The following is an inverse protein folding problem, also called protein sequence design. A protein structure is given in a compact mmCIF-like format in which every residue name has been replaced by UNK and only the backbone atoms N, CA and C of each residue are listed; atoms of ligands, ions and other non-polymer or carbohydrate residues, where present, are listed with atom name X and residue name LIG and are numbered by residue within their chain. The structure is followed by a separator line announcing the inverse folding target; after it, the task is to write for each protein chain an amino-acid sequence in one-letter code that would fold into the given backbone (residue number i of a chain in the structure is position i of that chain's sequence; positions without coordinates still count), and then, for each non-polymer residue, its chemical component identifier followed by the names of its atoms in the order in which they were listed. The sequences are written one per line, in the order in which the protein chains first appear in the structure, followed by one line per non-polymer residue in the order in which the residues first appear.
data_IF_598129910857
#
_entry.id   IF_598129910857
#
_cell.length_a   1.000
_cell.length_b   1.000
_cell.length_c   1.000
_cell.angle_alpha   90.00
_cell.angle_beta   90.00
_cell.angle_gamma   90.00
#
_symmetry.space_group_name_H-M   'P 1'
#
loop_
_entity.id
_entity.type
_entity.pdbx_description
1 polymer ?
#
# COMPACT_ATOMS: atom_id res chain seq x y z
N UNK A 1 -21.43 -6.35 -9.42
CA UNK A 1 -20.02 -6.46 -8.70
C UNK A 1 -19.33 -4.69 -8.38
N UNK A 2 -20.17 -3.75 -9.63
CA UNK A 2 -19.83 -2.45 -9.22
C UNK A 2 -20.38 -1.62 -8.17
N UNK A 3 -22.18 -1.85 -8.34
CA UNK A 3 -22.52 -1.44 -7.13
C UNK A 3 -22.44 -2.27 -5.70
N UNK A 4 -21.69 -3.44 -5.34
CA UNK A 4 -21.55 -3.58 -4.01
C UNK A 4 -19.79 -3.19 -3.82
N UNK A 5 -18.73 -2.96 -4.75
CA UNK A 5 -17.51 -2.21 -4.60
C UNK A 5 -17.64 -1.06 -4.36
N UNK A 6 -18.95 0.22 -4.63
CA UNK A 6 -18.86 1.43 -4.49
C UNK A 6 -19.81 1.44 -3.25
N UNK A 7 -20.45 0.69 -3.17
CA UNK A 7 -21.78 0.46 -1.73
C UNK A 7 -20.21 -0.03 -0.35
N UNK A 8 -19.64 -0.16 -0.64
CA UNK A 8 -18.38 -0.36 0.28
C UNK A 8 -17.60 0.43 0.42
N UNK A 9 -17.36 1.11 -0.30
CA UNK A 9 -16.22 2.10 -0.22
C UNK A 9 -17.16 3.25 0.49
N UNK A 10 -18.30 3.70 0.14
CA UNK A 10 -18.96 4.50 0.48
C UNK A 10 -19.64 4.43 1.46
N UNK A 11 -19.91 3.29 2.08
CA UNK A 11 -20.20 2.50 3.77
C UNK A 11 -18.82 2.69 4.74
N UNK A 12 -17.67 2.56 3.79
CA UNK A 12 -16.46 2.76 4.47
C UNK A 12 -16.23 4.39 5.02
N UNK A 13 -16.10 5.10 3.68
CA UNK A 13 -16.09 6.72 3.79
C UNK A 13 -16.98 7.27 4.73
N UNK A 14 -18.00 6.98 4.78
CA UNK A 14 -19.19 7.78 5.46
C UNK A 14 -19.00 7.22 7.39
N UNK A 15 -18.82 5.68 7.64
CA UNK A 15 -18.60 5.78 8.95
C UNK A 15 -17.21 6.49 9.29
N UNK A 16 -16.44 6.38 8.45
CA UNK A 16 -14.85 7.36 9.05
C UNK A 16 -15.57 8.65 8.78
N UNK A 17 -15.88 9.35 8.08
CA UNK A 17 -16.47 10.78 8.01
C UNK A 17 -17.03 11.19 9.51
N UNK A 18 -17.67 10.63 9.81
CA UNK A 18 -18.87 10.69 11.05
C UNK A 18 -17.93 10.52 12.34
N UNK A 19 -16.85 9.60 12.72
CA UNK A 19 -16.30 9.35 13.47
C UNK A 19 -15.59 10.41 13.67
N UNK A 20 -14.48 11.01 12.51
CA UNK A 20 -13.54 11.64 12.95
C UNK A 20 -13.70 12.86 13.00
N UNK A 21 -14.95 13.48 12.45
CA UNK A 21 -15.54 14.77 11.89
C UNK A 21 -14.52 15.18 10.99
N UNK A 22 -14.94 16.69 10.92
CA UNK A 22 -15.06 17.74 9.91
C UNK A 22 -13.10 18.14 9.58
N UNK A 23 -12.51 17.51 8.78
CA UNK A 23 -11.25 18.10 8.48
C UNK A 23 -10.73 19.82 8.03
N UNK A 24 -9.53 20.30 7.93
CA UNK A 24 -9.30 21.14 7.37
C UNK A 24 -9.52 21.47 6.38
N UNK A 25 -9.43 20.30 5.53
CA UNK A 25 -9.96 20.01 3.72
C UNK A 25 -11.41 19.99 3.27
N UNK A 26 -12.03 20.10 4.31
CA UNK A 26 -13.44 20.12 4.27
C UNK A 26 -13.90 21.85 4.28
N UNK A 27 -12.92 22.61 4.63
CA UNK A 27 -13.27 23.92 5.23
C UNK A 27 -12.97 24.70 3.91
N UNK A 28 -14.09 25.69 2.83
CA UNK A 28 -13.78 26.44 1.83
C UNK A 28 -12.47 27.45 2.48
N UNK A 29 -12.79 28.22 3.55
CA UNK A 29 -12.30 29.47 4.40
C UNK A 29 -11.13 28.68 5.14
N UNK A 30 -10.26 27.86 5.06
CA UNK A 30 -9.42 26.69 5.91
C UNK A 30 -8.46 28.00 5.03
N UNK A 31 -7.04 28.06 6.36
CA UNK A 31 -5.83 29.14 6.23
C UNK A 31 -4.63 27.78 5.97
N UNK A 32 -3.76 28.04 5.59
CA UNK A 32 -2.84 26.99 5.42
C UNK A 32 -1.68 26.65 7.24
N UNK A 33 -2.20 27.54 8.10
CA UNK A 33 -1.97 27.35 9.54
C UNK A 33 -2.71 25.88 9.66
N UNK A 34 -4.09 25.94 9.47
CA UNK A 34 -4.72 24.71 9.66
C UNK A 34 -4.81 23.47 9.39
N UNK A 35 -3.51 23.23 8.62
CA UNK A 35 -2.67 22.00 8.27
C UNK A 35 -1.60 21.50 8.76
N UNK A 36 -1.06 22.61 9.53
CA UNK A 36 -0.14 22.54 9.87
C UNK A 36 0.25 21.39 11.24
N UNK A 37 0.05 20.30 10.53
CA UNK A 37 0.49 19.05 11.35
C UNK A 37 1.62 18.07 10.50
N UNK A 38 2.02 17.22 11.58
CA UNK A 38 3.05 16.08 10.86
C UNK A 38 2.34 14.84 10.33
N UNK A 39 2.47 15.18 8.75
CA UNK A 39 1.38 14.12 7.94
C UNK A 39 2.06 12.89 7.81
N UNK A 40 2.73 12.16 8.56
CA UNK A 40 3.39 11.26 9.08
C UNK A 40 4.64 10.17 8.52
N UNK A 41 4.71 8.96 8.36
CA UNK A 41 6.13 8.51 7.98
C UNK A 41 5.79 8.32 6.03
N UNK A 42 7.08 8.81 5.60
CA UNK A 42 6.96 8.38 4.19
C UNK A 42 8.49 7.87 4.11
N UNK A 43 8.63 6.61 3.41
CA UNK A 43 9.82 6.06 2.95
C UNK A 43 10.46 7.23 2.05
N UNK A 44 11.44 7.92 2.30
CA UNK A 44 12.55 8.36 1.22
C UNK A 44 12.96 7.64 -0.10
N UNK A 45 12.97 6.17 0.19
CA UNK A 45 13.06 5.12 -1.18
C UNK A 45 12.74 3.89 -0.47
N UNK A 46 12.71 3.50 -1.92
CA UNK A 46 12.31 2.09 -1.59
C UNK A 46 12.62 0.73 -2.78
N UNK A 47 13.38 -0.17 -3.24
CA UNK A 47 13.78 -0.85 -4.02
C UNK A 47 12.54 -2.09 -4.25
N UNK A 48 12.19 -2.62 -3.07
CA UNK A 48 10.86 -3.72 -2.92
C UNK A 48 10.29 -3.74 -3.90
N UNK A 49 9.48 -2.11 -4.21
CA UNK A 49 8.17 -2.58 -4.86
C UNK A 49 8.40 -2.98 -6.25
N UNK A 50 9.83 -2.34 -7.05
CA UNK A 50 10.30 -2.80 -8.03
C UNK A 50 10.64 -4.36 -8.36
N UNK A 51 11.39 -5.11 -7.77
CA UNK A 51 11.41 -6.41 -7.28
C UNK A 51 10.00 -7.06 -7.28
N UNK A 52 9.26 -6.59 -6.45
CA UNK A 52 7.90 -7.15 -6.28
C UNK A 52 7.04 -7.66 -7.90
N UNK A 53 7.18 -5.89 -8.26
CA UNK A 53 6.21 -6.30 -9.54
C UNK A 53 7.23 -6.89 -10.86
N UNK A 54 8.43 -6.87 -10.85
CA UNK A 54 9.48 -7.89 -11.35
C UNK A 54 8.77 -9.42 -10.96
N UNK A 55 8.83 -9.80 -10.12
CA UNK A 55 8.15 -11.72 -10.11
C UNK A 55 7.24 -11.86 -9.80
N UNK A 56 6.50 -10.73 -9.69
CA UNK A 56 4.62 -10.43 -9.56
C UNK A 56 4.49 -10.85 -10.84
N UNK A 57 5.18 -10.28 -12.05
CA UNK A 57 5.35 -10.46 -13.85
C UNK A 57 5.72 -11.53 -14.40
N UNK A 58 6.51 -12.01 -13.45
CA UNK A 58 7.44 -13.31 -13.97
C UNK A 58 6.57 -14.09 -13.63
N UNK A 59 6.01 -14.33 -12.61
CA UNK A 59 4.99 -15.25 -11.85
C UNK A 59 3.72 -15.35 -12.51
N UNK A 60 3.43 -14.39 -13.45
CA UNK A 60 1.77 -14.19 -14.59
C UNK A 60 2.78 -15.14 -16.20
N UNK A 61 4.01 -14.12 -16.29
CA UNK A 61 4.30 -14.92 -17.47
C UNK A 61 4.90 -16.58 -17.68
N UNK A 62 5.02 -17.09 -16.40
CA UNK A 62 4.87 -18.63 -16.52
C UNK A 62 3.58 -18.80 -16.74
N UNK A 63 2.55 -18.23 -16.56
CA UNK A 63 1.26 -19.04 -17.55
C UNK A 63 1.60 -19.32 -18.71
N UNK A 64 2.26 -18.07 -19.58
CA UNK A 64 2.60 -18.64 -21.26
C UNK A 64 3.99 -19.61 -21.47
N UNK A 65 4.90 -19.18 -20.46
CA UNK A 65 6.19 -19.94 -20.63
C UNK A 65 6.34 -21.48 -20.17
N UNK A 66 5.58 -21.80 -19.09
CA UNK A 66 5.69 -22.81 -18.23
C UNK A 66 5.99 -23.24 -17.07
N UNK A 67 5.43 -24.18 -16.09
CA UNK A 67 4.98 -24.01 -14.79
C UNK A 67 6.56 -23.77 -13.92
N UNK A 68 7.36 -24.14 -14.74
CA UNK A 68 8.74 -24.76 -13.60
C UNK A 68 9.66 -23.05 -13.42
N UNK A 69 9.00 -21.99 -14.29
CA UNK A 69 9.21 -20.54 -14.22
C UNK A 69 8.26 -19.85 -12.85
N UNK A 70 7.33 -20.33 -12.65
CA UNK A 70 6.38 -20.06 -11.55
C UNK A 70 6.69 -20.48 -10.20
N UNK A 71 7.33 -21.68 -9.83
CA UNK A 71 8.18 -21.92 -8.67
C UNK A 71 9.45 -21.25 -8.51
N UNK A 72 10.26 -20.98 -9.68
CA UNK A 72 11.22 -20.03 -9.17
C UNK A 72 11.03 -18.14 -9.26
N UNK A 73 9.73 -17.55 -9.78
CA UNK A 73 9.32 -16.60 -9.24
C UNK A 73 8.45 -16.09 -8.09
N UNK A 74 7.60 -17.04 -8.21
CA UNK A 74 6.74 -17.45 -6.77
C UNK A 74 7.18 -17.13 -5.44
N UNK A 75 8.66 -17.80 -4.59
CA UNK A 75 8.92 -17.83 -3.73
C UNK A 75 9.65 -16.04 -3.54
N UNK A 76 10.79 -15.91 -4.88
CA UNK A 76 11.18 -14.42 -4.92
C UNK A 76 10.02 -13.13 -5.02
N UNK A 77 9.13 -13.44 -5.44
CA UNK A 77 7.73 -12.74 -5.26
C UNK A 77 7.09 -12.64 -3.37
N UNK A 78 7.27 -13.57 -2.80
CA UNK A 78 7.37 -13.61 -1.87
C UNK A 78 8.29 -12.75 -0.54
N UNK A 79 9.84 -13.23 -1.33
CA UNK A 79 10.91 -12.80 -0.34
C UNK A 79 10.72 -11.02 -0.56
N UNK A 80 10.17 -10.55 -1.71
CA UNK A 80 9.77 -9.24 -2.30
C UNK A 80 8.85 -8.51 -0.92
N UNK A 81 7.79 -9.07 -1.16
CA UNK A 81 6.52 -9.11 0.33
C UNK A 81 7.30 -8.94 0.90
N UNK A 82 8.07 -9.89 1.67
CA UNK A 82 8.46 -9.36 3.40
C UNK A 82 9.50 -8.51 3.18
N UNK A 83 10.35 -8.11 2.50
CA UNK A 83 10.98 -7.36 2.49
C UNK A 83 10.35 -5.99 2.45
N UNK A 84 9.32 -5.76 1.48
CA UNK A 84 8.41 -4.69 1.31
C UNK A 84 8.16 -4.06 2.93
N UNK A 85 7.45 -5.49 3.32
CA UNK A 85 6.32 -4.98 4.48
C UNK A 85 7.45 -4.65 5.54
N UNK A 86 8.52 -5.37 5.89
CA UNK A 86 9.33 -5.08 7.11
C UNK A 86 10.43 -4.39 6.78
N UNK A 87 10.30 -3.54 5.41
CA UNK A 87 11.91 -2.70 5.25
C UNK A 87 11.94 -1.66 6.37
N UNK A 88 11.55 -0.85 7.10
CA UNK A 88 11.05 -0.02 8.32
C UNK A 88 10.80 -0.51 9.22
N UNK A 89 10.50 -1.87 10.12
CA UNK A 89 10.69 -2.88 10.83
C UNK A 89 11.48 -3.03 11.39
N UNK A 90 12.70 -3.22 11.03
CA UNK A 90 13.87 -3.94 11.17
C UNK A 90 14.70 -2.98 12.33
N UNK A 91 14.79 -1.97 12.87
CA UNK A 91 15.38 -1.27 13.51
C UNK A 91 15.07 -1.00 15.10
N UNK A 92 13.73 -1.15 15.04
CA UNK A 92 13.02 -0.85 16.76
C UNK A 92 13.51 -1.95 17.67
N UNK A 93 13.89 -3.88 16.94
CA UNK A 93 13.88 -4.48 17.65
C UNK A 93 15.53 -4.99 17.43
N UNK A 94 16.54 -4.24 17.50
CA UNK A 94 18.06 -4.54 17.12
C UNK A 94 18.64 -4.56 18.78
N UNK A 95 18.06 -4.55 19.68
CA UNK A 95 19.11 -4.38 21.27
C UNK A 95 19.88 -5.76 21.10
#
# INVERSE_FOLDING_TARGET
MLVFMSGFIGFYVEKTARVQGPGPEDNADARIEDGESEIGFFAPWSWWPFFLGLFAALAFAALAVGWWLFFIAFPLAIIAIIGLVFEHSRGQHAH
#
